data_IF_519798409317
#
_entry.id   IF_519798409317
#
_cell.length_a   1.000
_cell.length_b   1.000
_cell.length_c   1.000
_cell.angle_alpha   90.00
_cell.angle_beta   90.00
_cell.angle_gamma   90.00
#
_symmetry.space_group_name_H-M   'P 1'
#
loop_
_entity.id
_entity.type
_entity.pdbx_description
1 polymer ?
#
# COMPACT_ATOMS: atom_id res chain seq x y z
N UNK A 1 -24.64 6.94 -1.67
CA UNK A 1 -22.61 7.62 -1.68
C UNK A 1 -22.01 6.72 -2.09
N UNK A 2 -21.31 7.00 -3.43
CA UNK A 2 -20.31 6.16 -4.53
C UNK A 2 -19.33 5.23 -3.84
N UNK A 3 -18.88 4.04 -4.12
CA UNK A 3 -17.92 3.13 -3.22
C UNK A 3 -16.57 3.60 -3.65
N UNK A 4 -15.99 3.74 -2.36
CA UNK A 4 -13.93 4.08 -3.22
C UNK A 4 -13.89 2.63 -3.70
N UNK A 5 -12.98 2.91 -5.01
CA UNK A 5 -12.54 1.52 -5.28
C UNK A 5 -11.15 1.41 -5.20
N UNK A 6 -10.41 2.63 -5.51
CA UNK A 6 -9.20 2.78 -5.38
C UNK A 6 -8.87 4.19 -4.70
N UNK A 7 -7.62 4.09 -3.79
CA UNK A 7 -7.18 5.41 -3.44
C UNK A 7 -5.33 5.37 -3.27
N UNK A 8 -4.50 6.15 -3.16
CA UNK A 8 -3.07 6.05 -2.87
C UNK A 8 -3.25 6.08 -1.08
N UNK A 9 -2.25 5.11 -1.13
CA UNK A 9 -2.09 4.18 -0.39
C UNK A 9 -1.35 5.53 1.30
N UNK A 10 -1.32 5.44 2.05
CA UNK A 10 -0.64 6.27 3.02
C UNK A 10 0.73 5.65 3.19
N UNK A 11 1.39 6.20 2.73
CA UNK A 11 3.29 5.86 2.51
C UNK A 11 4.14 6.40 3.65
N UNK A 12 3.44 7.30 4.60
CA UNK A 12 3.87 7.83 5.93
C UNK A 12 3.92 6.63 7.22
N UNK A 13 2.40 6.21 6.49
CA UNK A 13 2.52 4.87 8.15
C UNK A 13 2.75 3.44 7.55
N UNK A 14 2.93 3.70 6.35
CA UNK A 14 4.50 2.43 6.23
C UNK A 14 3.42 1.54 5.30
N UNK A 15 2.80 2.21 4.32
CA UNK A 15 1.82 0.99 3.55
C UNK A 15 1.97 0.90 2.04
N UNK A 16 2.41 0.12 1.35
CA UNK A 16 2.62 -0.45 0.42
C UNK A 16 1.62 0.10 -0.50
N UNK A 17 2.40 0.99 -1.64
CA UNK A 17 1.61 1.07 -2.81
C UNK A 17 0.67 0.57 -3.47
N UNK A 18 -1.00 0.96 -4.30
CA UNK A 18 -1.53 0.21 -4.61
C UNK A 18 -1.06 -0.07 -5.94
N UNK A 19 -1.29 -1.24 -6.39
CA UNK A 19 -0.27 -1.50 -7.51
C UNK A 19 -1.40 -2.28 -8.40
N UNK A 20 -1.39 -2.70 -9.52
CA UNK A 20 -1.63 -3.97 -10.86
C UNK A 20 -2.31 -3.16 -11.68
N UNK A 21 -2.76 -3.94 -12.43
CA UNK A 21 -3.91 -3.83 -13.65
C UNK A 21 -4.79 -2.72 -13.83
N UNK A 22 -5.59 -2.37 -12.63
CA UNK A 22 -7.03 -1.42 -12.51
C UNK A 22 -5.91 0.03 -12.41
N UNK A 23 -5.21 0.39 -11.70
CA UNK A 23 -3.97 1.37 -11.59
C UNK A 23 -3.67 1.92 -13.16
N UNK A 24 -3.71 0.97 -13.95
CA UNK A 24 -3.06 0.89 -15.49
C UNK A 24 -4.02 1.43 -15.98
N UNK A 25 -5.11 0.95 -16.00
CA UNK A 25 -6.34 1.31 -16.34
C UNK A 25 -7.13 2.86 -16.35
N UNK A 26 -6.56 2.95 -14.85
CA UNK A 26 -6.68 4.89 -14.51
C UNK A 26 -5.36 5.70 -15.26
N UNK A 27 -4.23 5.28 -15.30
CA UNK A 27 -3.49 6.08 -15.69
C UNK A 27 -3.06 5.84 -17.67
N UNK A 28 -4.17 4.63 -18.10
CA UNK A 28 -4.05 5.47 -19.95
C UNK A 28 -5.54 6.00 -19.61
N UNK A 29 -6.44 6.45 -18.91
CA UNK A 29 -7.71 6.65 -19.09
C UNK A 29 -7.30 7.88 -19.01
N UNK A 30 -5.99 8.76 -17.89
CA UNK A 30 -6.15 10.12 -17.33
C UNK A 30 -5.28 10.69 -18.51
N UNK A 31 -3.85 10.34 -18.86
CA UNK A 31 -3.31 10.02 -19.82
C UNK A 31 -4.41 10.07 -21.54
N UNK A 32 -5.54 9.55 -21.71
CA UNK A 32 -6.23 10.08 -22.74
C UNK A 32 -6.66 11.54 -22.58
N UNK A 33 -7.09 11.88 -21.52
CA UNK A 33 -7.73 12.83 -21.67
C UNK A 33 -6.96 13.86 -21.26
N UNK A 34 -5.29 13.83 -21.17
CA UNK A 34 -4.74 14.98 -20.87
C UNK A 34 -4.35 15.20 -19.42
N UNK A 35 -4.55 14.53 -18.26
CA UNK A 35 -3.87 14.59 -17.16
C UNK A 35 -2.57 13.69 -16.95
N UNK A 36 -1.46 14.80 -16.70
CA UNK A 36 -0.18 13.82 -16.85
C UNK A 36 0.03 12.64 -15.60
N UNK A 37 0.02 11.48 -15.99
CA UNK A 37 0.06 10.38 -14.85
C UNK A 37 1.76 10.18 -14.38
N UNK A 38 2.97 10.93 -15.08
CA UNK A 38 4.17 10.14 -14.91
C UNK A 38 4.10 9.19 -16.36
N UNK A 39 4.76 8.08 -15.28
CA UNK A 39 4.98 6.29 -16.44
C UNK A 39 3.69 5.67 -16.11
N UNK A 40 3.42 4.94 -17.09
CA UNK A 40 2.47 4.18 -16.99
C UNK A 40 2.66 2.60 -16.14
N UNK A 41 3.20 2.54 -15.08
CA UNK A 41 3.66 1.61 -14.39
C UNK A 41 2.80 0.80 -13.51
N UNK A 42 1.52 1.33 -13.61
CA UNK A 42 0.22 0.26 -12.76
C UNK A 42 0.54 0.74 -10.94
N UNK A 43 1.61 1.97 -10.82
CA UNK A 43 1.57 1.76 -9.19
C UNK A 43 0.79 3.25 -8.90
N UNK A 44 -0.15 3.05 -7.93
CA UNK A 44 -0.68 4.53 -7.69
C UNK A 44 0.00 5.50 -6.29
N UNK A 45 1.20 5.87 -7.67
CA UNK A 45 1.90 6.68 -6.36
C UNK A 45 1.52 8.54 -6.72
N UNK A 46 2.33 9.34 -6.15
CA UNK A 46 1.75 10.65 -6.34
C UNK A 46 1.63 11.64 -7.87
N UNK A 47 2.46 10.95 -8.80
CA UNK A 47 1.63 12.04 -9.83
C UNK A 47 0.24 11.14 -10.34
N UNK A 48 0.07 9.68 -10.43
CA UNK A 48 -1.44 9.40 -10.34
C UNK A 48 -2.29 10.30 -9.26
N UNK A 49 -2.57 10.22 -8.04
CA UNK A 49 -3.12 11.17 -7.32
C UNK A 49 -3.36 12.22 -8.06
N UNK A 50 -2.51 13.06 -8.18
CA UNK A 50 -2.42 14.55 -8.82
C UNK A 50 -2.82 14.81 -9.85
N UNK A 51 -3.34 13.50 -10.94
CA UNK A 51 -3.65 13.68 -12.01
C UNK A 51 -5.23 13.25 -12.08
N UNK A 52 -5.59 12.43 -11.02
CA UNK A 52 -6.79 12.13 -10.13
C UNK A 52 -7.67 13.45 -9.59
N UNK A 53 -6.89 13.99 -9.15
CA UNK A 53 -7.46 14.83 -8.76
C UNK A 53 -7.70 16.52 -9.74
N UNK A 54 -6.94 16.52 -10.30
CA UNK A 54 -6.24 17.46 -11.83
C UNK A 54 -7.99 17.39 -12.57
N UNK A 55 -8.03 15.86 -12.60
CA UNK A 55 -9.50 15.39 -13.56
C UNK A 55 -10.76 15.51 -12.73
N UNK A 56 -10.77 15.34 -11.20
CA UNK A 56 -11.49 16.23 -10.57
C UNK A 56 -12.25 16.95 -10.29
N UNK A 57 -11.11 18.29 -10.54
CA UNK A 57 -11.41 19.53 -10.98
C UNK A 57 -11.61 19.60 -11.48
N UNK A 58 -11.19 19.41 -12.94
CA UNK A 58 -11.91 20.06 -14.07
C UNK A 58 -13.54 19.60 -14.67
N UNK A 59 -13.57 18.40 -14.08
CA UNK A 59 -15.31 17.51 -14.18
C UNK A 59 -16.01 17.89 -12.85
N UNK A 60 -15.74 19.18 -12.06
CA UNK A 60 -16.90 19.08 -11.00
C UNK A 60 -17.05 18.16 -9.80
N UNK A 61 -15.93 17.16 -10.01
CA UNK A 61 -16.31 16.08 -9.32
C UNK A 61 -15.63 16.33 -7.89
N UNK A 62 -16.10 15.70 -6.43
CA UNK A 62 -15.38 16.22 -5.23
C UNK A 62 -13.57 15.41 -5.15
N UNK A 63 -12.63 16.93 -5.40
CA UNK A 63 -11.34 16.72 -5.12
C UNK A 63 -10.68 15.69 -4.01
N UNK A 64 -10.60 14.11 -4.28
CA UNK A 64 -10.44 13.84 -3.13
C UNK A 64 -8.79 12.69 -3.00
N UNK A 65 -8.78 12.65 -4.49
CA UNK A 65 -7.58 11.84 -5.06
C UNK A 65 -8.08 9.96 -4.72
N UNK A 66 -9.10 10.04 -4.27
CA UNK A 66 -10.05 8.43 -4.57
C UNK A 66 -10.99 8.80 -5.68
N UNK A 67 -10.36 7.19 -6.16
CA UNK A 67 -11.56 6.76 -7.60
C UNK A 67 -12.50 6.04 -6.61
N UNK A 68 -13.89 6.63 -6.94
CA UNK A 68 -15.05 6.14 -6.77
C UNK A 68 -15.80 5.28 -7.96
N UNK A 69 -17.11 4.57 -7.75
CA UNK A 69 -17.48 3.93 -9.10
C UNK A 69 -17.71 4.89 -9.96
N UNK A 70 -18.66 6.05 -9.59
CA UNK A 70 -18.74 7.04 -10.26
C UNK A 70 -17.69 7.52 -10.97
N UNK A 71 -16.74 8.03 -10.12
CA UNK A 71 -15.51 8.09 -10.94
C UNK A 71 -14.66 7.05 -11.68
N UNK A 72 -14.98 6.27 -12.02
CA UNK A 72 -14.50 4.80 -12.58
C UNK A 72 -15.17 4.77 -13.73
N UNK A 73 -16.49 5.44 -13.84
CA UNK A 73 -17.38 5.02 -15.03
C UNK A 73 -17.03 6.16 -16.01
N UNK A 74 -16.97 7.66 -15.30
CA UNK A 74 -16.92 9.10 -16.15
C UNK A 74 -15.15 8.95 -16.57
N UNK A 75 -14.76 8.61 -15.99
CA UNK A 75 -12.93 8.61 -16.21
C UNK A 75 -12.74 7.34 -16.86
N UNK A 76 -13.14 5.96 -17.09
CA UNK A 76 -12.50 4.62 -18.26
C UNK A 76 -13.94 5.07 -18.66
N UNK A 77 -15.15 5.15 -19.04
CA UNK A 77 -16.12 4.55 -19.54
C UNK A 77 -16.13 3.24 -19.49
N UNK A 78 -16.19 2.67 -18.30
CA UNK A 78 -16.14 0.96 -18.37
C UNK A 78 -16.92 0.90 -16.64
N UNK A 79 -17.70 0.09 -16.80
CA UNK A 79 -18.44 -0.42 -15.51
C UNK A 79 -16.97 -1.01 -14.45
N UNK A 80 -17.72 -0.49 -12.85
CA UNK A 80 -16.43 -0.29 -12.13
C UNK A 80 -15.80 -2.03 -11.81
N UNK A 81 -15.31 -2.00 -11.60
CA UNK A 81 -14.49 -3.62 -11.17
C UNK A 81 -15.21 -4.61 -9.53
N UNK A 82 -15.73 -5.15 -10.17
CA UNK A 82 -16.48 -5.92 -8.98
C UNK A 82 -15.30 -6.46 -8.22
N UNK A 83 -16.26 -6.98 -7.29
CA UNK A 83 -14.84 -7.84 -5.75
C UNK A 83 -13.97 -8.32 -6.47
N UNK A 84 -14.23 -9.31 -7.53
CA UNK A 84 -13.02 -10.42 -8.02
C UNK A 84 -11.81 -9.37 -8.48
N UNK A 85 -11.96 -8.42 -9.65
CA UNK A 85 -10.86 -7.85 -10.04
C UNK A 85 -10.16 -7.06 -9.01
N UNK A 86 -10.79 -6.21 -7.80
CA UNK A 86 -9.96 -5.86 -6.76
C UNK A 86 -9.28 -6.63 -6.36
N UNK A 87 -10.04 -7.92 -5.40
CA UNK A 87 -9.15 -9.37 -5.16
C UNK A 87 -8.26 -10.20 -5.75
N UNK A 88 -8.38 -9.63 -7.08
CA UNK A 88 -7.59 -10.20 -7.33
C UNK A 88 -6.06 -9.97 -7.94
N UNK A 89 -6.22 -8.54 -8.07
CA UNK A 89 -4.92 -7.47 -7.75
C UNK A 89 -4.66 -6.98 -6.82
N UNK A 90 -4.91 -7.13 -5.46
CA UNK A 90 -4.37 -7.39 -4.09
C UNK A 90 -3.52 -8.57 -3.64
N UNK A 91 -4.30 -10.26 -4.35
CA UNK A 91 -3.75 -10.86 -4.02
C UNK A 91 -2.49 -11.18 -5.41
N UNK A 92 -2.44 -10.65 -6.17
CA UNK A 92 -1.70 -11.12 -7.72
C UNK A 92 0.11 -10.07 -6.91
N UNK A 93 -0.45 -9.19 -6.18
CA UNK A 93 0.53 -8.13 -5.31
C UNK A 93 1.19 -8.76 -4.33
N UNK A 94 0.42 -9.47 -3.28
CA UNK A 94 0.85 -10.75 -2.48
C UNK A 94 1.77 -11.29 -3.04
N UNK A 95 1.50 -12.07 -4.41
CA UNK A 95 2.06 -13.07 -4.90
C UNK A 95 3.62 -12.59 -5.21
N UNK A 96 3.55 -11.13 -5.92
CA UNK A 96 4.65 -10.29 -6.12
C UNK A 96 4.64 -11.06 -7.64
N UNK A 97 3.46 -11.23 -8.45
CA UNK A 97 3.52 -11.64 -9.66
C UNK A 97 2.92 -10.19 -10.21
N UNK A 98 2.62 -10.13 -11.91
CA UNK A 98 1.95 -10.02 -12.32
C UNK A 98 1.88 -10.31 -13.98
N UNK A 99 1.22 -9.91 -14.99
CA UNK A 99 0.91 -10.66 -16.26
C UNK A 99 2.20 -11.23 -16.79
N UNK A 100 3.07 -10.72 -16.88
CA UNK A 100 4.09 -10.59 -17.45
C UNK A 100 5.21 -12.01 -16.74
N UNK A 101 5.29 -11.99 -15.51
CA UNK A 101 6.47 -11.98 -14.45
C UNK A 101 6.52 -14.43 -14.72
N UNK A 102 7.75 -14.48 -15.08
CA UNK A 102 7.52 -15.88 -15.36
C UNK A 102 9.05 -16.40 -14.05
N UNK A 103 8.97 -17.11 -13.12
CA UNK A 103 9.76 -17.92 -12.35
C UNK A 103 10.32 -19.47 -12.73
N UNK A 104 11.31 -20.38 -12.58
CA UNK A 104 11.41 -20.86 -12.76
C UNK A 104 11.61 -22.13 -11.62
N UNK A 105 11.89 -23.27 -11.83
CA UNK A 105 11.75 -24.56 -11.03
C UNK A 105 12.15 -24.81 -9.53
N UNK A 106 12.12 -23.54 -8.78
CA UNK A 106 12.88 -23.25 -7.26
C UNK A 106 11.53 -24.33 -6.40
N UNK A 107 10.96 -24.47 -6.69
CA UNK A 107 9.81 -24.49 -5.61
C UNK A 107 9.28 -25.96 -5.62
N UNK A 108 9.70 -26.89 -7.27
CA UNK A 108 8.74 -27.84 -7.66
C UNK A 108 7.46 -27.30 -8.48
N UNK A 109 7.20 -26.26 -8.52
CA UNK A 109 5.97 -26.63 -9.58
C UNK A 109 6.21 -25.51 -11.32
N UNK A 110 7.91 -26.50 -11.87
CA UNK A 110 8.26 -26.43 -12.77
C UNK A 110 8.71 -24.75 -13.39
N UNK A 111 7.85 -24.52 -13.80
CA UNK A 111 7.46 -22.71 -14.22
C UNK A 111 6.39 -22.28 -13.94
N UNK A 112 6.86 -21.33 -13.27
CA UNK A 112 5.61 -20.30 -12.52
C UNK A 112 5.50 -18.44 -13.40
N UNK A 113 3.82 -18.69 -13.69
CA UNK A 113 4.34 -17.65 -14.58
C UNK A 113 2.51 -16.75 -14.85
N UNK A 114 2.74 -15.81 -14.78
CA UNK A 114 1.03 -15.00 -15.17
C UNK A 114 0.87 -13.89 -13.36
N UNK A 115 -0.11 -13.60 -13.61
CA UNK A 115 -0.79 -12.37 -12.60
C UNK A 115 -0.51 -13.19 -11.39
N UNK A 116 -1.47 -14.70 -11.16
CA UNK A 116 -1.66 -14.98 -9.98
C UNK A 116 -0.48 -16.42 -9.33
N UNK A 117 0.37 -16.14 -10.44
CA UNK A 117 1.46 -17.29 -10.37
C UNK A 117 0.79 -18.33 -10.88
N UNK A 118 0.43 -18.86 -12.06
CA UNK A 118 0.25 -20.04 -12.88
C UNK A 118 1.08 -21.11 -12.76
N UNK A 119 1.03 -21.97 -12.97
CA UNK A 119 2.27 -23.57 -12.45
C UNK A 119 1.98 -24.52 -13.60
N UNK A 120 2.93 -24.63 -14.09
CA UNK A 120 3.28 -25.76 -15.09
C UNK A 120 2.78 -26.89 -14.81
N UNK A 121 3.28 -27.25 -13.35
CA UNK A 121 3.04 -28.63 -12.57
C UNK A 121 1.09 -28.78 -12.69
N UNK A 122 0.43 -27.77 -12.47
CA UNK A 122 -0.71 -28.10 -12.41
C UNK A 122 -1.32 -27.74 -13.87
N UNK A 123 -1.31 -28.07 -14.64
CA UNK A 123 -1.70 -27.35 -16.19
C UNK A 123 -2.42 -26.42 -16.54
N UNK A 124 -1.72 -25.47 -15.40
CA UNK A 124 -2.44 -23.60 -15.82
C UNK A 124 -2.19 -22.85 -16.74
N UNK A 125 -0.88 -23.06 -17.04
CA UNK A 125 0.12 -22.31 -18.37
C UNK A 125 -0.24 -23.13 -19.11
N UNK A 126 -0.50 -24.36 -19.10
CA UNK A 126 -0.79 -25.34 -20.68
C UNK A 126 -2.36 -24.33 -21.03
N UNK A 127 -3.05 -24.40 -20.25
CA UNK A 127 -4.51 -23.96 -20.85
C UNK A 127 -4.45 -22.47 -21.07
N UNK A 128 -3.60 -21.54 -20.49
CA UNK A 128 -3.51 -20.46 -20.95
C UNK A 128 -3.29 -20.53 -22.37
N UNK A 129 -1.93 -21.10 -22.14
CA UNK A 129 -1.34 -20.68 -23.82
C UNK A 129 -1.98 -21.54 -25.20
N UNK A 130 -2.61 -22.57 -24.62
CA UNK A 130 -3.58 -23.27 -25.54
C UNK A 130 -4.76 -22.25 -26.41
N UNK A 131 -5.72 -21.68 -24.85
CA UNK A 131 -6.26 -20.90 -25.33
C UNK A 131 -5.92 -19.51 -25.93
N UNK A 132 -4.76 -18.89 -25.81
CA UNK A 132 -4.29 -17.95 -26.58
C UNK A 132 -3.97 -18.65 -28.12
N UNK A 133 -3.29 -19.76 -28.52
CA UNK A 133 -2.78 -20.17 -29.47
C UNK A 133 -4.45 -20.22 -30.29
N UNK A 134 -5.11 -20.58 -29.67
CA UNK A 134 -6.44 -21.28 -30.43
C UNK A 134 -7.62 -19.88 -31.02
N UNK A 135 -6.87 -18.84 -29.82
CA UNK A 135 -7.76 -17.29 -30.92
C UNK A 135 -6.90 -16.80 -31.68
N UNK A 136 -5.21 -16.50 -31.45
CA UNK A 136 -4.84 -15.95 -32.15
C UNK A 136 -3.12 -16.53 -32.21
N UNK A 137 -3.07 -17.61 -33.46
CA UNK A 137 -2.02 -18.41 -33.26
C UNK A 137 -0.47 -17.32 -33.35
N UNK A 138 -1.06 -16.27 -33.75
CA UNK A 138 0.06 -15.32 -34.28
C UNK A 138 0.72 -14.35 -33.02
N UNK A 139 -0.07 -14.64 -31.83
CA UNK A 139 0.05 -14.17 -30.43
C UNK A 139 1.37 -14.75 -30.06
N UNK A 140 1.72 -16.13 -30.01
CA UNK A 140 2.69 -16.77 -29.73
C UNK A 140 4.02 -16.73 -30.43
N UNK A 141 3.61 -16.73 -32.06
CA UNK A 141 4.63 -16.62 -32.80
C UNK A 141 5.83 -15.63 -32.48
N UNK A 142 5.02 -14.31 -32.28
CA UNK A 142 5.44 -12.85 -32.26
C UNK A 142 5.74 -13.23 -30.82
N UNK A 143 5.44 -13.32 -29.46
CA UNK A 143 6.22 -13.41 -28.15
C UNK A 143 6.99 -14.10 -28.47
N UNK A 144 7.23 -15.36 -28.45
CA UNK A 144 8.34 -16.79 -28.71
C UNK A 144 9.18 -16.76 -29.74
N UNK A 145 8.89 -16.24 -30.51
CA UNK A 145 9.66 -16.19 -32.08
C UNK A 145 10.43 -17.66 -32.05
N UNK A 146 11.82 -18.17 -33.01
CA UNK A 146 12.07 -19.06 -32.61
C UNK A 146 11.90 -20.23 -31.11
N UNK A 147 11.73 -19.84 -30.13
CA UNK A 147 10.94 -20.54 -29.13
C UNK A 147 9.13 -21.08 -29.53
N UNK A 148 8.76 -20.88 -30.60
CA UNK A 148 7.57 -20.90 -30.41
C UNK A 148 6.73 -22.21 -30.41
N UNK A 149 7.44 -22.73 -31.63
CA UNK A 149 7.45 -24.65 -32.04
C UNK A 149 7.55 -25.46 -30.92
N UNK A 150 9.02 -25.20 -30.01
CA UNK A 150 9.55 -25.55 -28.72
C UNK A 150 8.36 -25.88 -27.58
N UNK A 151 8.21 -24.28 -27.25
CA UNK A 151 6.52 -24.35 -26.73
C UNK A 151 5.39 -25.34 -26.90
N UNK A 152 5.03 -24.98 -27.85
CA UNK A 152 3.97 -25.99 -28.28
C UNK A 152 4.07 -26.85 -28.26
N UNK A 153 5.04 -27.61 -28.53
CA UNK A 153 5.61 -29.44 -28.26
C UNK A 153 5.67 -29.57 -26.59
N UNK A 154 6.37 -28.81 -25.78
CA UNK A 154 6.59 -28.77 -24.54
C UNK A 154 4.70 -28.81 -23.98
N UNK A 155 3.91 -27.94 -24.29
CA UNK A 155 2.62 -27.85 -23.97
C UNK A 155 1.49 -29.28 -24.37
N UNK A 156 2.06 -29.58 -25.28
CA UNK A 156 1.34 -30.77 -25.91
C UNK A 156 2.27 -31.96 -24.89
N UNK A 157 3.17 -32.29 -24.23
CA UNK A 157 4.08 -33.55 -23.83
C UNK A 157 3.47 -33.83 -22.44
N UNK A 158 4.09 -34.83 -22.40
CA UNK A 158 4.10 -35.31 -20.33
C UNK A 158 4.24 -34.86 -19.57
N UNK A 159 4.05 -34.53 -18.13
CA UNK A 159 4.76 -34.21 -17.59
C UNK A 159 5.85 -34.37 -17.07
N UNK A 160 7.13 -35.17 -17.33
CA UNK A 160 7.67 -35.96 -17.03
C UNK A 160 9.12 -34.96 -18.13
N UNK A 161 8.49 -34.88 -19.07
CA UNK A 161 8.87 -33.99 -20.44
C UNK A 161 8.63 -32.74 -19.75
N UNK A 162 7.82 -31.91 -19.47
CA UNK A 162 7.71 -30.39 -19.42
C UNK A 162 8.26 -30.51 -17.78
N UNK A 163 8.58 -31.50 -16.87
CA UNK A 163 9.36 -31.03 -15.63
C UNK A 163 10.99 -31.09 -16.51
N UNK A 164 11.18 -31.78 -16.74
CA UNK A 164 12.56 -32.25 -17.73
C UNK A 164 12.86 -30.18 -18.60
N UNK A 165 12.55 -29.84 -19.05
CA UNK A 165 12.32 -28.95 -19.53
C UNK A 165 12.60 -27.82 -19.00
N UNK A 166 11.51 -27.55 -17.59
CA UNK A 166 11.31 -26.72 -17.25
C UNK A 166 13.23 -26.58 -16.29
N UNK A 167 12.96 -27.67 -15.95
CA UNK A 167 14.36 -28.02 -14.81
C UNK A 167 15.39 -27.01 -16.03
N UNK A 168 15.62 -27.30 -17.06
CA UNK A 168 16.49 -26.91 -18.07
C UNK A 168 16.57 -25.79 -18.43
N UNK A 169 15.80 -24.95 -18.29
CA UNK A 169 15.86 -23.54 -18.65
C UNK A 169 15.57 -22.81 -17.25
N UNK A 170 16.05 -23.27 -16.44
CA UNK A 170 15.36 -22.71 -14.78
C UNK A 170 17.35 -22.77 -15.01
N UNK A 171 17.64 -20.89 -14.00
CA UNK A 171 19.10 -20.92 -13.46
C UNK A 171 19.15 -19.98 -12.49
N UNK A 172 20.44 -19.97 -12.05
CA UNK A 172 20.66 -19.97 -10.52
C UNK A 172 20.65 -20.91 -9.54
N UNK A 173 21.56 -20.21 -8.30
CA UNK A 173 21.98 -21.27 -7.42
C UNK A 173 20.40 -22.28 -6.96
N UNK A 174 19.27 -21.52 -6.86
CA UNK A 174 18.13 -21.86 -6.09
C UNK A 174 17.16 -22.31 -7.09
N UNK A 175 17.52 -22.02 -8.76
CA UNK A 175 16.69 -22.65 -9.54
C UNK A 175 15.51 -21.75 -9.78
N UNK A 176 15.45 -20.18 -9.68
CA UNK A 176 14.56 -19.54 -9.43
C UNK A 176 14.56 -18.58 -10.81
N UNK A 177 15.22 -18.22 -11.33
CA UNK A 177 15.90 -17.53 -12.36
C UNK A 177 15.57 -17.89 -13.85
N UNK A 178 14.36 -18.15 -14.80
CA UNK A 178 14.82 -18.74 -16.20
C UNK A 178 15.91 -17.88 -16.98
N UNK A 179 16.06 -18.89 -17.93
CA UNK A 179 17.42 -18.45 -19.57
C UNK A 179 16.84 -17.10 -19.59
N UNK A 180 17.33 -15.96 -20.12
CA UNK A 180 16.79 -14.70 -20.48
C UNK A 180 15.84 -15.08 -22.10
N UNK A 181 16.41 -15.33 -23.24
CA UNK A 181 14.72 -15.94 -24.13
C UNK A 181 14.10 -15.98 -23.68
N UNK A 182 13.51 -17.15 -22.71
CA UNK A 182 12.39 -17.87 -22.01
C UNK A 182 11.18 -16.55 -21.21
N UNK A 183 12.48 -15.95 -20.59
CA UNK A 183 11.63 -14.93 -19.65
C UNK A 183 11.45 -13.91 -20.57
N UNK A 184 12.04 -12.99 -21.52
CA UNK A 184 11.38 -12.22 -22.34
C UNK A 184 10.31 -12.43 -22.89
N UNK A 185 10.04 -13.91 -23.94
CA UNK A 185 9.20 -14.73 -24.34
C UNK A 185 8.11 -14.57 -23.60
N UNK A 186 7.88 -14.58 -22.51
CA UNK A 186 7.00 -15.08 -21.72
C UNK A 186 6.24 -13.74 -20.80
N UNK A 187 7.64 -12.44 -20.88
CA UNK A 187 6.73 -10.89 -20.92
C UNK A 187 6.41 -10.61 -21.94
N UNK A 188 6.90 -10.66 -22.90
CA UNK A 188 6.28 -10.55 -24.56
C UNK A 188 4.72 -10.53 -24.51
N UNK A 189 4.71 -12.00 -24.40
CA UNK A 189 3.27 -12.77 -24.23
C UNK A 189 2.23 -12.52 -22.88
N UNK A 190 2.55 -12.27 -22.13
CA UNK A 190 1.93 -11.81 -20.99
C UNK A 190 1.82 -10.08 -20.93
N UNK A 191 2.25 -9.59 -22.13
CA UNK A 191 2.14 -8.18 -22.41
C UNK A 191 1.08 -7.83 -23.38
N UNK A 192 0.60 -9.19 -24.07
CA UNK A 192 -0.87 -9.20 -24.92
C UNK A 192 -2.30 -8.77 -24.24
N UNK A 193 -3.05 -7.85 -24.71
CA UNK A 193 -4.18 -7.36 -23.89
C UNK A 193 -5.34 -8.99 -24.10
N UNK A 194 -4.88 -9.68 -25.09
CA UNK A 194 -5.76 -10.77 -25.72
C UNK A 194 -5.35 -12.25 -24.07
N UNK A 195 -4.12 -12.14 -24.05
CA UNK A 195 -3.44 -13.23 -22.88
C UNK A 195 -3.91 -12.65 -21.39
N UNK A 196 -3.27 -11.24 -21.58
CA UNK A 196 -4.35 -10.94 -19.83
C UNK A 196 -5.79 -10.96 -19.71
N UNK A 197 -6.45 -11.07 -20.75
CA UNK A 197 -7.84 -11.07 -20.91
C UNK A 197 -8.26 -12.78 -20.06
N UNK A 198 -7.25 -13.59 -21.08
CA UNK A 198 -7.26 -14.83 -20.33
C UNK A 198 -6.67 -15.68 -19.25
N UNK A 199 -5.80 -14.99 -18.83
CA UNK A 199 -5.18 -14.96 -17.44
C UNK A 199 -6.24 -14.59 -16.40
N UNK A 200 -7.08 -13.23 -16.48
CA UNK A 200 -7.95 -12.61 -15.94
C UNK A 200 -8.98 -13.86 -15.62
N UNK A 201 -9.89 -14.46 -16.96
CA UNK A 201 -10.47 -15.29 -17.03
C UNK A 201 -10.45 -16.79 -16.34
N UNK A 202 -9.55 -17.04 -16.94
CA UNK A 202 -9.14 -17.97 -15.70
C UNK A 202 -8.47 -18.18 -14.54
N UNK A 203 -8.45 -16.98 -13.56
CA UNK A 203 -8.54 -16.85 -12.41
C UNK A 203 -10.16 -17.03 -11.63
N UNK A 204 -10.90 -16.54 -12.54
CA UNK A 204 -12.39 -15.87 -12.26
C UNK A 204 -13.04 -17.24 -12.43
N UNK A 205 -12.69 -18.16 -13.53
CA UNK A 205 -13.57 -19.58 -13.89
C UNK A 205 -13.07 -20.13 -12.87
N UNK A 206 -11.88 -20.57 -12.56
CA UNK A 206 -11.59 -21.41 -11.45
C UNK A 206 -11.36 -21.29 -10.02
N UNK A 207 -10.72 -19.83 -9.70
CA UNK A 207 -10.15 -19.38 -8.43
C UNK A 207 -11.61 -18.75 -7.83
N UNK A 208 -12.05 -18.07 -8.31
CA UNK A 208 -13.27 -17.27 -7.70
C UNK A 208 -14.20 -18.11 -7.81
N UNK A 209 -14.58 -18.62 -8.86
CA UNK A 209 -15.97 -19.89 -8.70
C UNK A 209 -15.62 -20.61 -7.61
N UNK A 210 -14.36 -20.94 -7.22
CA UNK A 210 -14.15 -21.84 -6.02
C UNK A 210 -14.54 -21.55 -4.57
N UNK A 211 -13.67 -20.14 -4.54
CA UNK A 211 -14.20 -19.14 -3.53
C UNK A 211 -15.19 -18.32 -3.09
N UNK A 212 -16.32 -18.14 -4.18
CA UNK A 212 -18.11 -17.96 -4.06
C UNK A 212 -18.74 -19.18 -3.49
N UNK A 213 -18.20 -20.28 -3.80
CA UNK A 213 -18.49 -21.96 -3.35
C UNK A 213 -18.50 -21.46 -1.18
N UNK A 214 -17.03 -21.49 -1.16
CA UNK A 214 -16.59 -21.42 0.41
C UNK A 214 -16.84 -20.37 0.76
N UNK A 215 -17.19 -19.12 0.36
CA UNK A 215 -17.49 -17.93 0.76
C UNK A 215 -19.20 -18.19 1.50
N UNK A 216 -19.90 -18.38 -0.10
CA UNK A 216 -21.10 -19.40 0.87
C UNK A 216 -21.52 -20.46 1.63
N UNK A 217 -20.71 -20.96 1.65
CA UNK A 217 -20.75 -21.97 2.52
C UNK A 217 -20.31 -21.75 3.95
N UNK A 218 -19.37 -20.72 4.23
CA UNK A 218 -18.61 -20.60 5.26
C UNK A 218 -19.60 -18.97 6.06
N UNK A 219 -20.43 -18.61 4.88
CA UNK A 219 -21.35 -17.83 5.42
C UNK A 219 -20.56 -15.97 5.36
N UNK A 220 -19.86 -15.61 4.27
CA UNK A 220 -19.00 -14.42 4.53
C UNK A 220 -19.30 -14.09 2.98
N UNK A 221 -19.99 -13.32 3.31
CA UNK A 221 -20.39 -11.83 2.09
C UNK A 221 -20.12 -10.76 2.20
N UNK A 222 -19.23 -10.27 2.71
CA UNK A 222 -18.40 -8.97 2.91
C UNK A 222 -17.29 -9.34 1.40
N UNK A 223 -17.23 -7.78 0.79
CA UNK A 223 -16.13 -7.75 0.14
C UNK A 223 -14.47 -8.52 0.58
N UNK A 224 -14.43 -7.88 1.40
CA UNK A 224 -13.03 -8.80 2.46
C UNK A 224 -13.36 -10.36 2.58
N UNK A 225 -14.26 -10.91 3.10
CA UNK A 225 -14.78 -12.47 3.21
C UNK A 225 -14.44 -12.89 1.56
N UNK A 226 -15.14 -12.94 1.14
CA UNK A 226 -15.08 -13.29 -0.34
C UNK A 226 -13.50 -12.31 -1.29
N UNK A 227 -12.89 -11.86 -1.04
CA UNK A 227 -11.30 -11.77 -1.70
C UNK A 227 -10.21 -12.29 -0.23
N UNK A 228 -10.34 -12.86 1.00
CA UNK A 228 -10.27 -13.74 1.47
C UNK A 228 -10.22 -15.24 1.30
N UNK A 229 -11.47 -15.50 0.81
CA UNK A 229 -11.67 -16.76 0.16
C UNK A 229 -11.09 -17.27 -1.28
N UNK A 230 -10.81 -15.69 -2.21
CA UNK A 230 -10.17 -15.77 -3.09
C UNK A 230 -8.71 -15.89 -3.05
N UNK A 231 -8.13 -15.55 -1.47
CA UNK A 231 -6.57 -15.63 -1.54
C UNK A 231 -6.21 -16.83 -1.24
N UNK A 232 -7.46 -17.58 -0.11
CA UNK A 232 -7.48 -19.34 0.11
C UNK A 232 -7.51 -20.24 -1.36
N UNK A 233 -8.45 -19.64 -2.20
CA UNK A 233 -8.57 -20.46 -3.66
C UNK A 233 -6.97 -20.86 -4.31
N UNK A 234 -6.28 -19.58 -4.56
CA UNK A 234 -4.88 -18.96 -4.98
C UNK A 234 -3.97 -20.12 -4.19
N UNK A 235 -3.83 -20.07 -3.03
CA UNK A 235 -2.63 -20.58 -1.91
C UNK A 235 -2.78 -21.60 -1.84
N UNK A 236 -4.26 -21.87 -2.19
CA UNK A 236 -4.31 -23.22 -0.82
C UNK A 236 -5.35 -24.19 -1.72
N UNK A 237 -6.08 -23.62 -2.68
CA UNK A 237 -7.00 -24.58 -3.45
C UNK A 237 -8.04 -24.55 -3.00
N UNK A 238 -8.54 -23.49 -1.85
CA UNK A 238 -9.90 -23.72 -1.57
C UNK A 238 -10.32 -24.14 0.03
N UNK A 239 -11.04 -23.88 0.70
CA UNK A 239 -11.51 -24.50 1.95
C UNK A 239 -11.70 -25.83 2.17
N UNK A 240 -10.73 -27.08 2.32
CA UNK A 240 -11.53 -28.20 2.53
C UNK A 240 -12.26 -28.45 3.42
N UNK A 241 -13.05 -29.73 3.21
CA UNK A 241 -14.32 -30.18 4.12
C UNK A 241 -13.57 -30.52 5.42
N UNK A 242 -12.57 -30.87 5.72
CA UNK A 242 -11.72 -30.98 6.99
C UNK A 242 -11.73 -29.15 7.78
N UNK A 243 -10.90 -28.35 7.33
CA UNK A 243 -11.31 -27.05 7.44
C UNK A 243 -12.55 -26.82 7.59
N UNK A 244 -13.19 -26.49 6.66
CA UNK A 244 -14.78 -25.92 6.88
C UNK A 244 -15.37 -26.87 8.24
N UNK A 245 -14.83 -28.02 8.74
CA UNK A 245 -15.07 -28.92 9.86
C UNK A 245 -14.88 -27.69 11.22
N UNK A 246 -13.30 -27.88 11.03
CA UNK A 246 -12.88 -27.21 12.06
C UNK A 246 -13.36 -25.57 12.42
N UNK A 247 -13.62 -24.87 11.63
CA UNK A 247 -13.76 -23.36 11.53
C UNK A 247 -15.31 -23.32 12.15
N UNK A 248 -16.46 -24.37 11.88
CA UNK A 248 -17.56 -24.44 12.21
C UNK A 248 -17.65 -24.80 13.53
N UNK A 249 -16.70 -25.75 14.12
CA UNK A 249 -16.71 -26.04 15.71
C UNK A 249 -15.87 -24.74 16.29
N UNK A 250 -15.25 -24.01 15.66
CA UNK A 250 -14.53 -23.12 16.36
C UNK A 250 -15.58 -21.67 16.42
N UNK A 251 -16.23 -21.12 15.17
CA UNK A 251 -17.47 -20.15 15.42
C UNK A 251 -18.79 -21.05 16.57
N UNK A 252 -19.11 -22.31 16.56
CA UNK A 252 -19.61 -22.55 17.70
C UNK A 252 -19.45 -22.23 19.12
N UNK A 253 -17.82 -22.80 19.29
CA UNK A 253 -16.99 -21.86 20.88
C UNK A 253 -17.47 -20.82 21.03
N UNK A 254 -17.22 -19.90 19.91
CA UNK A 254 -16.88 -18.21 20.23
C UNK A 254 -18.13 -17.58 20.16
N UNK A 255 -19.43 -18.44 19.66
CA UNK A 255 -20.47 -17.90 20.51
C UNK A 255 -21.33 -16.61 19.83
N UNK A 256 -19.89 -15.95 18.81
CA UNK A 256 -20.56 -14.96 17.88
C UNK A 256 -20.47 -15.09 16.39
N UNK A 257 -21.39 -14.64 15.54
CA UNK A 257 -21.83 -14.94 14.07
C UNK A 257 -21.35 -13.92 13.43
N UNK A 258 -20.89 -12.99 14.05
CA UNK A 258 -20.42 -12.03 13.52
C UNK A 258 -19.62 -12.18 12.19
N UNK A 259 -19.35 -11.34 10.79
CA UNK A 259 -18.65 -11.81 9.97
C UNK A 259 -17.33 -11.32 9.80
N UNK A 260 -16.92 -10.62 10.89
CA UNK A 260 -15.54 -9.84 10.92
C UNK A 260 -14.89 -11.31 11.99
N UNK A 261 -15.10 -11.84 12.73
CA UNK A 261 -14.97 -12.84 13.99
C UNK A 261 -15.08 -14.30 13.01
N UNK A 262 -15.91 -14.65 11.95
CA UNK A 262 -15.97 -15.40 11.19
C UNK A 262 -14.55 -15.53 9.86
N UNK A 263 -14.06 -14.54 9.56
CA UNK A 263 -12.57 -14.12 8.57
C UNK A 263 -11.34 -14.47 9.45
N UNK A 264 -11.34 -13.71 10.46
CA UNK A 264 -10.34 -14.24 11.47
C UNK A 264 -10.56 -15.55 11.84
N UNK A 265 -11.54 -16.21 12.70
CA UNK A 265 -11.44 -17.43 12.59
C UNK A 265 -10.90 -18.55 11.38
N UNK A 266 -11.65 -18.36 10.15
CA UNK A 266 -10.95 -18.70 9.00
C UNK A 266 -9.60 -18.62 8.70
N UNK A 267 -8.71 -17.39 8.83
CA UNK A 267 -7.67 -17.45 8.78
C UNK A 267 -6.93 -17.87 9.57
N UNK A 268 -7.12 -18.13 10.80
CA UNK A 268 -6.79 -19.09 11.96
C UNK A 268 -6.63 -20.14 11.34
N UNK A 269 -7.42 -21.33 10.91
CA UNK A 269 -8.43 -22.41 10.79
C UNK A 269 -7.17 -23.03 9.55
N UNK A 270 -7.34 -21.99 8.69
CA UNK A 270 -6.31 -22.24 7.38
C UNK A 270 -4.74 -22.32 7.78
N UNK A 271 -4.17 -21.12 8.79
CA UNK A 271 -2.86 -21.04 8.64
C UNK A 271 -2.53 -22.19 10.06
N UNK A 272 -3.64 -22.89 10.94
CA UNK A 272 -3.57 -24.19 11.54
C UNK A 272 -3.57 -25.32 10.75
N UNK A 273 -3.80 -24.94 10.17
CA UNK A 273 -4.08 -26.62 9.04
C UNK A 273 -2.93 -26.58 7.65
N UNK A 274 -2.15 -25.48 7.94
CA UNK A 274 -0.90 -25.68 6.98
C UNK A 274 0.36 -26.17 7.50
N UNK A 275 1.43 -26.55 6.53
CA UNK A 275 2.53 -26.71 7.33
C UNK A 275 2.77 -25.99 8.60
N UNK A 276 3.65 -26.32 9.96
CA UNK A 276 3.62 -25.50 11.05
C UNK A 276 5.00 -24.68 10.51
N UNK A 277 6.14 -24.90 9.64
CA UNK A 277 7.21 -23.58 9.59
C UNK A 277 6.34 -22.62 8.64
N UNK A 278 5.47 -22.62 7.63
CA UNK A 278 4.58 -21.93 6.86
C UNK A 278 3.25 -20.95 7.87
N UNK A 279 3.05 -21.80 8.94
CA UNK A 279 1.81 -21.13 9.38
C UNK A 279 1.56 -19.68 9.87
N UNK A 280 3.18 -19.05 10.81
CA UNK A 280 3.20 -17.81 10.50
C UNK A 280 2.84 -16.98 9.80
N UNK A 281 3.26 -17.06 8.43
CA UNK A 281 3.15 -16.44 7.49
C UNK A 281 2.12 -16.38 6.60
N UNK A 282 1.43 -17.54 6.53
CA UNK A 282 -0.07 -17.76 6.06
C UNK A 282 -0.87 -17.10 6.72
N UNK A 283 -0.64 -17.14 8.52
CA UNK A 283 -1.86 -16.59 9.28
C UNK A 283 -1.97 -15.22 8.70
N UNK A 284 -0.52 -14.39 8.86
CA UNK A 284 -0.38 -12.75 8.62
C UNK A 284 -0.59 -12.61 7.30
N UNK A 285 -0.67 -13.49 6.36
CA UNK A 285 -1.63 -12.86 5.13
C UNK A 285 -2.77 -13.26 4.92
N UNK A 286 -3.46 -14.03 5.38
CA UNK A 286 -4.53 -14.73 5.47
C UNK A 286 -5.73 -13.24 6.99
N UNK A 287 -4.94 -13.05 7.90
CA UNK A 287 -5.25 -12.18 8.45
C UNK A 287 -5.43 -10.51 8.24
N UNK A 288 -4.53 -10.46 7.19
CA UNK A 288 -4.70 -8.63 6.28
C UNK A 288 -6.04 -9.03 5.48
N UNK A 289 -6.29 -9.76 5.04
CA UNK A 289 -7.90 -9.70 4.11
C UNK A 289 -8.79 -9.63 5.16
N UNK A 290 -8.52 -11.01 6.28
CA UNK A 290 -9.62 -10.77 7.44
C UNK A 290 -10.18 -9.82 8.44
N UNK A 291 -8.96 -8.54 8.67
CA UNK A 291 -9.43 -7.83 9.21
C UNK A 291 -9.05 -6.44 8.59
N UNK A 292 -8.64 -6.51 7.12
CA UNK A 292 -8.20 -5.22 5.84
C UNK A 292 -7.18 -4.64 6.56
N UNK A 293 -6.23 -4.98 7.00
CA UNK A 293 -5.25 -4.39 7.13
C UNK A 293 -3.74 -5.67 8.00
N UNK A 294 -2.77 -5.59 7.39
CA UNK A 294 -1.94 -6.31 7.90
C UNK A 294 -0.71 -6.23 7.83
N UNK A 295 0.11 -6.91 7.41
CA UNK A 295 1.80 -7.62 6.61
C UNK A 295 1.69 -9.11 5.92
N UNK A 296 2.11 -8.80 4.94
CA UNK A 296 2.41 -9.72 3.50
C UNK A 296 4.00 -10.22 3.55
N UNK A 297 4.62 -10.67 3.69
CA UNK A 297 6.12 -11.16 3.63
C UNK A 297 7.01 -9.61 4.09
N UNK A 298 6.32 -8.86 5.50
CA UNK A 298 6.92 -8.35 6.22
C UNK A 298 6.22 -6.53 5.22
N UNK A 299 6.03 -6.79 4.03
CA UNK A 299 5.34 -5.56 4.15
C UNK A 299 3.68 -5.48 4.53
N UNK A 300 3.67 -3.77 4.55
CA UNK A 300 2.26 -2.90 5.20
C UNK A 300 1.22 -3.03 4.25
N UNK A 301 -0.26 -3.41 4.50
CA UNK A 301 -1.13 -3.21 3.53
C UNK A 301 -2.21 -2.74 4.02
N UNK A 302 -3.01 -1.94 3.26
CA UNK A 302 -4.17 -1.75 4.01
C UNK A 302 -5.60 -1.61 2.43
N UNK A 303 -6.07 -3.10 2.86
CA UNK A 303 -7.00 -3.49 1.51
C UNK A 303 -8.30 -2.73 1.02
N UNK A 304 -8.30 -2.12 1.74
CA UNK A 304 -9.25 -0.43 1.55
C UNK A 304 -8.73 0.44 0.83
N UNK A 305 -7.72 0.45 0.25
CA UNK A 305 -6.94 1.21 -0.68
C UNK A 305 -6.97 0.72 -1.96
N UNK A 306 -7.35 -0.64 -1.64
CA UNK A 306 -8.03 -1.50 -3.12
C UNK A 306 -8.99 -1.32 -3.28
N UNK A 307 -9.98 -0.78 -2.08
CA UNK A 307 -11.62 -0.83 -2.40
C UNK A 307 -12.32 -2.09 -1.54
N UNK A 308 -11.12 -2.80 -0.86
CA UNK A 308 -11.73 -4.09 -0.20
C UNK A 308 -11.58 -3.44 1.31
N UNK A 309 -12.95 -3.30 1.62
CA UNK A 309 -13.40 -2.98 3.03
C UNK A 309 -14.73 -3.26 3.97
N UNK A 310 -14.96 -3.22 4.69
CA UNK A 310 -16.36 -3.78 5.47
C UNK A 310 -17.19 -2.50 5.20
N UNK A 311 -18.45 -2.45 5.05
CA UNK A 311 -19.10 -0.83 4.67
C UNK A 311 -19.11 -0.41 6.40
N UNK A 312 -18.91 -0.73 7.35
CA UNK A 312 -18.71 -0.12 8.85
C UNK A 312 -17.93 0.44 8.41
N UNK A 313 -16.93 0.70 7.66
CA UNK A 313 -15.35 1.54 7.15
C UNK A 313 -16.71 2.88 6.91
N UNK A 314 -17.56 3.02 6.42
CA UNK A 314 -18.39 4.17 6.26
C UNK A 314 -18.85 5.01 7.10
N UNK A 315 -19.32 4.51 8.15
CA UNK A 315 -18.82 5.79 9.58
C UNK A 315 -17.70 5.96 10.24
N UNK A 316 -16.44 4.98 9.70
CA UNK A 316 -14.99 5.77 10.34
C UNK A 316 -14.41 6.49 9.01
N UNK A 317 -14.97 6.70 7.94
CA UNK A 317 -14.60 7.63 7.01
C UNK A 317 -15.50 8.50 6.46
N UNK A 318 -16.78 8.53 7.31
CA UNK A 318 -17.41 9.75 6.61
C UNK A 318 -16.77 11.13 7.71
N UNK A 319 -15.54 10.83 8.73
CA UNK A 319 -14.81 12.00 8.99
C UNK A 319 -13.37 12.29 8.50
N UNK A 320 -13.22 11.91 7.05
CA UNK A 320 -12.24 12.19 5.96
C UNK A 320 -12.52 12.71 4.84
N UNK A 321 -13.27 14.10 5.12
CA UNK A 321 -13.52 15.18 4.25
C UNK A 321 -14.16 16.17 4.56
N UNK A 322 -13.33 16.65 5.44
CA UNK A 322 -12.55 18.36 5.91
C UNK A 322 -11.80 18.36 6.70
N UNK A 323 -10.80 18.69 6.69
CA UNK A 323 -10.08 18.90 8.24
C UNK A 323 -10.51 20.44 8.57
N UNK A 324 -11.44 20.28 9.33
CA UNK A 324 -11.51 20.46 10.16
C UNK A 324 -10.89 20.59 11.96
N UNK A 325 -10.12 21.50 11.81
CA UNK A 325 -8.66 20.85 12.61
C UNK A 325 -9.14 20.57 14.00
N UNK A 326 -9.16 19.81 14.49
CA UNK A 326 -9.17 18.83 15.97
C UNK A 326 -8.20 19.58 16.79
N UNK A 327 -8.58 21.16 16.84
CA UNK A 327 -7.97 21.86 17.97
C UNK A 327 -8.25 21.67 19.28
N UNK A 328 -9.41 21.03 20.11
CA UNK A 328 -9.80 20.63 21.22
C UNK A 328 -9.06 19.09 21.28
N UNK A 329 -9.17 18.33 20.47
CA UNK A 329 -8.28 17.03 20.53
C UNK A 329 -7.30 17.02 20.87
N UNK A 330 -6.24 18.19 19.90
CA UNK A 330 -5.21 18.47 20.01
C UNK A 330 -4.41 19.05 21.94
N UNK A 331 -5.53 19.97 22.09
CA UNK A 331 -5.35 20.18 23.31
C UNK A 331 -5.30 19.75 24.08
N UNK A 332 -6.11 18.46 24.30
CA UNK A 332 -6.51 17.66 25.43
C UNK A 332 -5.06 16.46 25.50
N UNK A 333 -5.08 16.26 24.26
CA UNK A 333 -3.57 15.23 24.12
C UNK A 333 -2.03 15.93 24.53
N UNK A 334 -2.29 16.92 24.04
CA UNK A 334 -1.35 18.12 24.54
C UNK A 334 -1.10 18.10 26.09
N UNK A 335 -2.49 18.62 26.74
CA UNK A 335 -2.47 18.71 28.08
C UNK A 335 -1.90 17.88 29.07
N UNK A 336 -2.15 16.60 27.94
CA UNK A 336 -1.85 15.09 28.56
C UNK A 336 -0.37 14.84 28.99
N UNK A 337 0.25 15.74 28.16
CA UNK A 337 2.08 15.46 27.96
C UNK A 337 2.57 15.93 29.48
N UNK A 338 2.07 16.91 30.30
CA UNK A 338 2.22 17.73 31.41
C UNK A 338 4.30 18.34 31.79
N UNK A 339 4.00 18.90 30.13
CA UNK A 339 5.27 19.85 29.85
C UNK A 339 4.90 21.44 30.84
N UNK A 340 6.15 21.42 31.25
CA UNK A 340 5.89 23.08 32.07
C UNK A 340 6.08 24.33 31.43
N UNK A 341 6.40 24.62 30.52
CA UNK A 341 6.63 25.45 29.73
C UNK A 341 5.98 26.17 28.83
N UNK A 342 5.45 25.08 27.58
CA UNK A 342 4.72 25.24 26.41
C UNK A 342 3.12 24.68 26.69
N UNK A 343 2.46 25.85 25.57
CA UNK A 343 0.92 25.54 25.58
C UNK A 343 0.88 24.82 24.67
N UNK A 344 -0.69 24.15 24.39
CA UNK A 344 -0.69 23.54 23.03
C UNK A 344 -0.92 24.47 21.83
N UNK A 345 -1.36 25.86 21.81
CA UNK A 345 -1.18 26.60 20.29
C UNK A 345 0.06 27.02 20.25
N UNK A 346 1.39 27.07 21.19
CA UNK A 346 2.60 26.85 20.65
C UNK A 346 3.25 26.42 19.44
N UNK A 347 2.58 25.01 19.42
CA UNK A 347 2.63 23.71 18.98
C UNK A 347 2.04 23.89 17.40
N UNK A 348 0.98 24.75 17.65
CA UNK A 348 0.22 24.72 15.87
C UNK A 348 0.26 26.03 15.43
N UNK A 349 1.58 26.41 15.31
CA UNK A 349 1.93 27.21 14.37
C UNK A 349 1.92 27.02 13.37
N UNK A 350 1.33 27.87 12.31
CA UNK A 350 1.45 27.00 10.72
C UNK A 350 2.41 28.01 10.01
N UNK A 351 3.28 28.54 10.53
CA UNK A 351 4.49 29.39 9.82
C UNK A 351 4.32 30.40 9.09
N UNK A 352 5.40 31.62 9.01
CA UNK A 352 5.25 32.90 8.08
C UNK A 352 4.58 32.56 6.67
N UNK A 353 4.91 31.74 6.00
CA UNK A 353 4.96 31.84 4.77
C UNK A 353 3.05 31.35 4.18
N UNK A 354 2.50 30.97 5.49
CA UNK A 354 0.79 30.57 5.64
C UNK A 354 -0.01 31.52 5.38
N UNK A 355 0.55 32.75 6.06
CA UNK A 355 0.00 34.12 6.39
C UNK A 355 0.18 35.18 5.08
N UNK A 356 0.96 34.70 4.67
CA UNK A 356 1.34 35.90 3.87
C UNK A 356 0.86 35.99 2.59
N UNK A 357 -0.16 36.69 2.08
CA UNK A 357 -1.00 36.80 0.93
C UNK A 357 -0.35 36.86 -0.41
N UNK A 358 1.32 37.34 -0.59
CA UNK A 358 2.16 37.40 -1.30
C UNK A 358 3.08 35.80 -1.74
N UNK A 359 3.07 35.31 -0.81
CA UNK A 359 3.42 33.90 -0.77
C UNK A 359 2.72 32.60 -1.72
N UNK A 360 3.40 31.59 -2.54
CA UNK A 360 2.89 30.82 -3.09
C UNK A 360 2.21 29.48 -1.94
N UNK A 361 2.53 29.71 -0.75
CA UNK A 361 2.14 29.19 -0.17
C UNK A 361 1.34 29.37 0.82
N UNK A 362 0.95 30.31 0.78
CA UNK A 362 -0.38 31.48 1.60
C UNK A 362 -1.79 30.53 1.63
N UNK A 363 -2.57 30.58 3.08
CA UNK A 363 -2.83 29.21 3.48
C UNK A 363 -2.88 27.75 2.94
N UNK A 364 -2.16 27.40 2.69
CA UNK A 364 -1.85 26.04 2.37
C UNK A 364 -1.13 25.15 3.47
N UNK A 365 -0.49 25.75 4.41
CA UNK A 365 -0.29 24.79 6.01
C UNK A 365 -1.79 24.82 6.60
N UNK A 366 -1.73 23.87 7.59
CA UNK A 366 -2.71 23.59 8.60
C UNK A 366 -2.40 22.85 9.60
N UNK A 367 -3.43 22.58 10.82
CA UNK A 367 -2.45 21.97 11.88
C UNK A 367 -2.66 20.33 11.72
N UNK A 368 -1.52 19.87 12.27
CA UNK A 368 -1.39 18.61 12.32
C UNK A 368 -2.40 17.35 12.68
N UNK A 369 -2.60 16.38 11.31
CA UNK A 369 -3.55 15.51 11.66
C UNK A 369 -3.08 14.84 12.60
N UNK A 370 -4.13 14.26 13.46
CA UNK A 370 -4.25 13.39 14.68
C UNK A 370 -3.40 12.64 15.08
N UNK A 371 -3.12 11.73 13.69
CA UNK A 371 -2.62 10.31 13.59
C UNK A 371 -1.01 10.86 13.85
N UNK A 372 -0.23 12.00 13.93
CA UNK A 372 0.84 11.95 13.86
C UNK A 372 1.15 13.12 14.82
N UNK A 373 0.16 13.20 16.07
CA UNK A 373 0.32 14.12 17.27
C UNK A 373 1.41 13.12 17.68
N UNK A 374 1.83 12.05 18.45
CA UNK A 374 2.13 11.32 18.86
C UNK A 374 3.41 11.21 18.70
N UNK A 375 4.06 11.64 17.16
CA UNK A 375 5.79 11.92 17.08
C UNK A 375 6.19 13.02 17.63
N UNK A 376 5.15 14.02 18.07
CA UNK A 376 6.23 15.51 18.59
C UNK A 376 6.21 15.60 19.79
N UNK A 377 5.76 14.48 20.54
CA UNK A 377 5.49 13.98 22.01
C UNK A 377 7.41 13.89 22.60
N UNK A 378 8.18 13.72 21.89
CA UNK A 378 9.66 13.70 22.56
C UNK A 378 10.68 14.88 21.84
N UNK A 379 10.28 15.23 20.82
CA UNK A 379 10.87 16.64 20.49
C UNK A 379 10.13 17.78 21.37
N UNK A 380 8.82 18.04 21.76
CA UNK A 380 8.20 18.85 22.45
C UNK A 380 8.96 18.76 24.07
N UNK A 381 9.16 17.44 24.56
CA UNK A 381 9.69 17.10 26.11
C UNK A 381 11.23 17.69 25.84
N UNK A 382 12.09 18.00 25.19
CA UNK A 382 12.95 17.95 24.44
C UNK A 382 13.12 19.62 24.37
N UNK A 383 12.04 20.56 23.93
CA UNK A 383 11.77 21.74 24.30
C UNK A 383 11.54 22.08 25.40
N UNK A 384 10.81 21.43 25.99
CA UNK A 384 10.59 21.90 27.66
C UNK A 384 11.63 21.77 28.56
N UNK A 385 12.49 20.98 28.49
CA UNK A 385 13.70 20.70 29.38
C UNK A 385 14.82 22.05 28.45
N UNK A 386 14.76 21.91 27.49
CA UNK A 386 15.65 23.16 26.59
C UNK A 386 15.44 24.56 27.40
N UNK A 387 14.00 24.93 27.30
CA UNK A 387 13.44 26.06 27.91
C UNK A 387 14.13 26.17 29.02
N UNK A 388 13.92 25.27 30.39
CA UNK A 388 14.05 25.15 31.20
C UNK A 388 15.96 25.46 31.57
N UNK A 389 16.94 25.24 30.80
CA UNK A 389 17.95 25.00 30.85
C UNK A 389 18.46 26.63 30.84
N UNK A 390 17.69 27.10 29.72
CA UNK A 390 18.58 28.61 29.09
C UNK A 390 17.81 29.59 30.07
N UNK A 391 16.56 28.95 31.00
CA UNK A 391 15.81 30.18 31.38
C UNK A 391 15.05 31.03 30.60
N UNK A 392 14.97 31.21 29.45
CA UNK A 392 14.11 32.17 28.44
C UNK A 392 13.34 31.29 27.61
N UNK A 393 12.26 32.73 27.01
CA UNK A 393 11.04 32.26 26.70
C UNK A 393 11.71 31.83 25.10
N UNK A 394 11.47 30.36 24.67
CA UNK A 394 11.67 29.55 23.47
C UNK A 394 10.68 29.51 22.55
N UNK A 395 10.68 30.38 21.58
CA UNK A 395 9.63 30.36 20.17
C UNK A 395 9.72 29.63 19.32
N UNK A 396 8.30 29.09 18.55
CA UNK A 396 8.48 28.01 17.76
C UNK A 396 7.45 28.98 16.71
N UNK A 397 8.63 28.85 15.23
CA UNK A 397 8.18 29.56 14.45
C UNK A 397 7.40 28.64 13.53
N UNK A 398 7.97 26.95 13.50
CA UNK A 398 7.84 26.01 12.17
C UNK A 398 7.85 24.72 12.96
N UNK A 399 6.65 23.98 13.12
CA UNK A 399 6.31 22.97 13.92
C UNK A 399 6.15 21.73 12.84
N UNK A 400 4.48 21.86 12.49
CA UNK A 400 4.34 20.63 11.70
C UNK A 400 3.94 21.41 10.58
N UNK A 401 4.37 20.97 8.69
CA UNK A 401 4.15 21.27 7.48
C UNK A 401 3.26 20.70 6.66
N UNK A 402 2.26 20.94 6.33
CA UNK A 402 1.56 19.89 5.24
C UNK A 402 2.43 19.74 4.00
N UNK A 403 2.36 18.83 3.07
CA UNK A 403 3.14 18.48 2.01
C UNK A 403 2.97 19.31 1.11
N UNK A 404 1.65 20.37 0.83
CA UNK A 404 1.60 21.21 0.14
C UNK A 404 2.21 22.88 0.18
N UNK A 405 2.28 23.15 1.16
CA UNK A 405 2.73 23.80 2.22
C UNK A 405 4.39 23.99 2.14
N UNK A 406 4.84 22.88 2.34
CA UNK A 406 6.25 22.06 2.18
C UNK A 406 7.21 22.73 1.31
N UNK A 407 5.89 21.95 0.36
CA UNK A 407 6.62 22.32 -1.38
C UNK A 407 6.84 23.43 -1.78
N UNK A 408 5.86 24.45 -1.40
CA UNK A 408 5.84 25.87 -1.82
C UNK A 408 6.76 26.46 -1.34
N UNK A 409 7.46 26.61 0.35
CA UNK A 409 8.27 27.04 0.58
C UNK A 409 9.83 26.66 0.35
N UNK A 410 9.98 25.39 -0.41
CA UNK A 410 10.92 24.96 -0.93
C UNK A 410 11.57 24.05 0.00
N UNK A 411 10.69 23.43 1.02
CA UNK A 411 11.22 22.55 2.00
C UNK A 411 11.16 20.77 1.55
N UNK A 412 12.58 20.65 1.90
CA UNK A 412 12.89 18.97 1.40
C UNK A 412 12.07 17.46 1.41
N UNK A 413 12.25 16.90 0.54
CA UNK A 413 10.53 15.84 0.64
C UNK A 413 10.39 15.02 1.93
N UNK A 414 11.93 14.79 2.15
CA UNK A 414 11.94 13.83 3.42
C UNK A 414 11.99 14.97 5.38
N UNK A 415 11.73 15.86 4.76
CA UNK A 415 11.29 17.46 5.88
C UNK A 415 10.38 16.60 6.85
N UNK A 416 11.43 16.23 8.14
CA UNK A 416 10.85 16.17 9.81
C UNK A 416 9.21 16.87 10.30
N UNK A 417 9.32 18.04 9.48
CA UNK A 417 8.23 18.68 9.51
C UNK A 417 6.86 18.62 9.30
N UNK A 418 7.15 17.50 8.31
CA UNK A 418 6.17 16.40 7.59
C UNK A 418 5.35 16.04 8.82
N UNK A 419 6.45 14.93 9.43
CA UNK A 419 5.89 13.95 10.26
C UNK A 419 5.87 14.16 11.63
N UNK A 420 5.92 15.28 12.03
CA UNK A 420 5.58 16.52 13.03
C UNK A 420 6.45 16.03 14.01
N UNK A 421 7.64 16.16 13.88
CA UNK A 421 8.92 15.30 14.90
C UNK A 421 9.77 16.71 14.72
N UNK A 422 9.73 17.68 14.65
CA UNK A 422 10.69 18.77 14.67
C UNK A 422 9.73 19.81 14.65
N UNK A 423 10.76 21.02 14.75
CA UNK A 423 10.09 22.19 15.61
C UNK A 423 11.83 23.12 14.67
N UNK A 424 11.35 24.41 14.30
CA UNK A 424 12.32 25.20 14.10
C UNK A 424 11.77 26.55 15.27
N UNK A 425 12.84 27.01 15.93
CA UNK A 425 12.71 27.60 17.06
C UNK A 425 13.99 28.94 17.19
N UNK A 426 13.18 29.80 17.86
CA UNK A 426 14.14 31.40 18.30
C UNK A 426 14.15 31.53 20.29
N UNK A 427 15.04 31.59 20.68
CA UNK A 427 15.08 31.66 22.25
C UNK A 427 15.21 33.35 22.09
N UNK A 428 14.07 34.36 22.42
CA UNK A 428 14.36 35.25 23.14
C UNK A 428 15.61 35.91 24.04
N UNK A 429 16.54 35.79 23.84
CA UNK A 429 17.98 36.31 24.31
C UNK A 429 18.63 37.40 23.64
N UNK A 430 20.08 37.57 24.09
CA UNK A 430 20.28 38.49 23.13
C UNK A 430 22.08 37.07 22.75
N UNK A 431 21.49 35.90 23.21
CA UNK A 431 23.03 34.63 22.83
C UNK A 431 21.86 34.43 21.56
N UNK A 432 23.31 33.79 20.94
CA UNK A 432 23.06 33.70 19.19
C UNK A 432 22.55 31.89 19.06
N UNK A 433 22.11 31.69 17.89
CA UNK A 433 21.43 30.25 17.20
C UNK A 433 22.43 29.43 17.92
N UNK A 434 23.64 29.66 17.71
CA UNK A 434 24.90 28.82 17.95
C UNK A 434 24.95 28.39 19.22
N UNK A 435 24.54 29.20 20.16
CA UNK A 435 24.63 29.04 21.83
C UNK A 435 23.47 27.89 22.33
N UNK A 436 22.29 28.06 21.66
CA UNK A 436 21.11 27.59 22.01
C UNK A 436 21.60 25.83 21.57
N UNK A 437 21.39 25.76 20.51
CA UNK A 437 22.22 24.78 19.83
C UNK A 437 23.23 23.95 20.33
N UNK A 438 24.48 24.45 21.06
CA UNK A 438 25.30 24.11 22.13
C UNK A 438 24.51 23.40 23.12
N UNK A 439 23.65 24.11 23.78
CA UNK A 439 23.30 23.45 24.75
C UNK A 439 21.96 22.25 24.42
N UNK A 440 21.66 22.36 23.36
CA UNK A 440 20.89 20.86 22.50
C UNK A 440 22.15 20.09 22.58
N UNK A 441 23.07 20.40 21.67
CA UNK A 441 24.14 19.45 21.97
C UNK A 441 24.76 18.81 23.26
N UNK A 442 24.49 19.37 24.06
CA UNK A 442 24.88 18.77 25.51
C UNK A 442 24.18 18.12 26.08
N UNK A 443 22.46 18.37 25.87
CA UNK A 443 21.26 17.63 26.43
C UNK A 443 21.73 16.41 25.48
N UNK A 444 21.89 16.22 24.16
CA UNK A 444 22.03 15.37 24.07
C UNK A 444 23.29 14.19 23.70
N UNK A 445 24.36 14.79 24.44
CA UNK A 445 25.68 13.93 24.75
C UNK A 445 25.00 13.31 25.81
N UNK A 446 24.33 13.62 26.87
CA UNK A 446 23.64 12.99 28.08
C UNK A 446 23.01 12.48 27.66
N UNK A 447 22.31 12.09 26.66
CA UNK A 447 21.15 10.73 26.38
C UNK A 447 19.60 11.30 26.64
N UNK A 448 19.55 12.67 26.55
CA UNK A 448 18.24 13.20 26.83
C UNK A 448 17.88 13.15 25.50
N UNK A 449 18.32 12.73 24.25
CA UNK A 449 17.08 12.43 23.26
C UNK A 449 18.32 12.06 22.14
N UNK A 450 17.68 11.29 20.69
CA UNK A 450 18.59 11.37 20.02
C UNK A 450 17.80 11.66 18.31
N UNK A 451 18.60 12.43 17.64
CA UNK A 451 18.13 13.27 16.11
C UNK A 451 18.66 14.72 15.93
N UNK A 452 18.53 14.78 15.11
CA UNK A 452 18.79 16.55 14.32
C UNK A 452 18.79 17.48 14.76
N UNK A 453 20.33 18.09 14.50
CA UNK A 453 20.56 19.70 15.20
C UNK A 453 20.88 20.50 13.83
N UNK A 454 20.13 21.91 13.44
CA UNK A 454 20.23 22.14 12.42
C UNK A 454 20.28 23.84 12.40
N UNK A 455 21.55 24.32 12.47
CA UNK A 455 21.82 25.39 13.21
C UNK A 455 21.90 26.75 11.64
N UNK A 456 20.74 27.59 11.54
CA UNK A 456 20.69 28.77 10.63
C UNK A 456 21.16 29.92 11.23
N UNK A 457 21.29 31.18 10.85
CA UNK A 457 21.75 32.58 11.19
C UNK A 457 20.35 32.92 11.89
N UNK A 458 19.00 32.56 11.84
CA UNK A 458 18.13 33.37 12.19
C UNK A 458 17.32 32.34 13.07
N UNK A 459 17.83 31.35 13.25
CA UNK A 459 16.72 29.93 13.97
C UNK A 459 17.42 28.32 14.48
N UNK A 460 17.14 27.78 15.11
CA UNK A 460 17.62 26.53 15.24
C UNK A 460 16.45 25.64 15.11
N UNK A 461 16.86 24.52 14.66
CA UNK A 461 16.07 23.04 14.12
C UNK A 461 16.44 22.30 14.64
N UNK A 462 15.29 21.54 15.42
CA UNK A 462 15.42 20.75 16.28
C UNK A 462 14.57 19.01 15.80
N UNK A 463 14.83 18.21 15.50
CA UNK A 463 14.17 17.37 15.50
C UNK A 463 14.47 15.72 16.31
N UNK A 464 13.22 15.20 16.60
CA UNK A 464 13.57 13.43 16.87
C UNK A 464 13.69 12.25 15.94
N UNK A 465 14.02 12.29 15.27
CA UNK A 465 14.27 11.49 14.16
C UNK A 465 14.97 10.11 14.68
N UNK A 466 15.74 9.99 15.98
CA UNK A 466 16.28 8.85 16.33
C UNK A 466 17.57 8.22 15.58
N UNK A 467 18.38 9.10 15.12
CA UNK A 467 19.69 8.99 14.90
C UNK A 467 19.90 10.64 15.13
N UNK A 468 21.77 10.93 15.45
CA UNK A 468 21.92 12.35 15.42
C UNK A 468 22.77 12.71 14.01
N UNK A 469 22.12 13.59 13.93
CA UNK A 469 22.47 14.49 12.95
C UNK A 469 22.76 16.10 13.03
N UNK A 470 24.18 16.84 12.03
CA UNK A 470 24.09 17.77 12.19
C UNK A 470 24.03 18.88 10.91
N UNK A 471 23.78 20.05 10.65
CA UNK A 471 24.09 20.76 9.91
C UNK A 471 23.80 22.19 10.01
#
# INVERSE_FOLDING_TARGET
MSKILIRRANRSAGYSYVCGHLVEILQHSLQEKGFPVGRIDGVYGMDTEAAIKGWQSETGLAVSGAVTDDDWRTLTGQEPPEVFERALQITATFEGHGFRKAAGNFDGAWLTWGIIGYTLRHGEIQKIVKAADEVDPSIIDTSFGPLADTLREVMSKSSRYQEQWADRISVGVNKYGIEPPWRDAFSRFGSHSEVQRLQVKRARDKYWKRAEADSTELGLKSDLGRALCFDIAVQNGGVSSREASIFRERITRKGSFDEAVRREVLAETIADTSLSRWREDVLSRKMTLATGSGKVHGVRFSTGDWGLGDEVTREAQVKVATVVPDRKGFEQFFNSLGLKHFKPEEFLCLGDAHHDVGSPAYGLNHIPPAELWPNIVPTAKVLDELRSRLGSPVILNSVYRSPEYNEKIGGVSESQHMEFRAADFVVRSSSAPSDWAAVLKQMRAEGVFSGGIGVYNTFVHLDTRGENVDW
#
